data_IF_174740263978
#
_entry.id   IF_174740263978
#
_cell.length_a   1.000
_cell.length_b   1.000
_cell.length_c   1.000
_cell.angle_alpha   90.00
_cell.angle_beta   90.00
_cell.angle_gamma   90.00
#
_symmetry.space_group_name_H-M   'P 1'
#
loop_
_entity.id
_entity.type
_entity.pdbx_description
1 polymer ?
#
# COMPACT_ATOMS: atom_id res chain seq x y z
N UNK A 1 -7.95 -17.02 -18.16
CA UNK A 1 -8.41 -17.84 -16.88
C UNK A 1 -8.11 -16.38 -15.81
N UNK A 2 -7.24 -15.58 -15.35
CA UNK A 2 -7.91 -14.94 -14.27
C UNK A 2 -8.67 -14.26 -13.51
N UNK A 3 -9.67 -13.76 -14.59
CA UNK A 3 -10.89 -12.96 -14.50
C UNK A 3 -11.76 -13.83 -13.36
N UNK A 4 -11.63 -15.33 -13.71
CA UNK A 4 -12.21 -16.52 -12.87
C UNK A 4 -12.27 -16.37 -11.36
N UNK A 5 -10.74 -16.60 -11.53
CA UNK A 5 -10.49 -16.33 -9.89
C UNK A 5 -10.22 -15.79 -8.88
N UNK A 6 -10.19 -14.08 -9.79
CA UNK A 6 -11.00 -12.67 -9.35
C UNK A 6 -12.22 -12.90 -8.64
N UNK A 7 -13.25 -13.53 -9.33
CA UNK A 7 -14.91 -13.00 -8.94
C UNK A 7 -15.16 -14.06 -8.04
N UNK A 8 -14.22 -15.56 -8.05
CA UNK A 8 -14.14 -16.66 -7.10
C UNK A 8 -14.19 -16.17 -6.12
N UNK A 9 -12.66 -15.17 -5.82
CA UNK A 9 -12.09 -14.58 -4.40
C UNK A 9 -13.61 -13.84 -3.63
N UNK A 10 -13.99 -12.57 -4.91
CA UNK A 10 -14.87 -12.01 -4.52
C UNK A 10 -15.92 -12.68 -4.18
N UNK A 11 -16.61 -13.47 -4.38
CA UNK A 11 -18.18 -14.46 -4.16
C UNK A 11 -17.62 -15.36 -2.66
N UNK A 12 -16.57 -15.46 -2.56
CA UNK A 12 -16.09 -15.94 -1.33
C UNK A 12 -16.00 -14.82 -0.30
N UNK A 13 -14.97 -14.20 -0.52
CA UNK A 13 -15.70 -12.64 0.54
C UNK A 13 -16.63 -12.80 0.93
N UNK A 14 -17.52 -12.37 0.22
CA UNK A 14 -19.28 -11.62 -0.13
C UNK A 14 -19.70 -13.03 0.96
N UNK A 15 -19.47 -14.15 0.69
CA UNK A 15 -20.41 -15.46 1.16
C UNK A 15 -19.79 -15.12 2.51
N UNK A 16 -18.92 -15.48 3.07
CA UNK A 16 -17.94 -15.25 4.08
C UNK A 16 -18.88 -14.28 5.02
N UNK A 17 -18.67 -13.02 4.40
CA UNK A 17 -19.38 -11.91 5.01
C UNK A 17 -21.12 -11.74 5.43
N UNK A 18 -21.66 -12.43 4.37
CA UNK A 18 -23.13 -12.41 3.97
C UNK A 18 -23.14 -13.78 5.83
N UNK A 19 -22.27 -14.78 5.49
CA UNK A 19 -22.49 -15.78 6.46
C UNK A 19 -22.51 -15.43 7.67
N UNK A 20 -20.97 -14.49 8.15
CA UNK A 20 -20.66 -14.01 9.52
C UNK A 20 -22.00 -12.83 9.83
N UNK A 21 -22.42 -12.32 8.70
CA UNK A 21 -23.56 -11.28 8.91
C UNK A 21 -25.27 -12.13 9.79
N UNK A 22 -25.06 -13.00 9.18
CA UNK A 22 -26.55 -13.73 9.33
C UNK A 22 -26.15 -14.78 10.60
N UNK A 23 -25.00 -15.24 10.95
CA UNK A 23 -24.85 -16.04 12.36
C UNK A 23 -25.03 -14.86 13.83
N UNK A 24 -24.50 -13.73 13.08
CA UNK A 24 -24.53 -13.09 14.71
C UNK A 24 -25.47 -12.33 14.58
N UNK A 25 -26.26 -11.64 13.42
CA UNK A 25 -27.99 -11.41 13.60
C UNK A 25 -28.59 -12.42 14.39
N UNK A 26 -28.54 -13.90 14.14
CA UNK A 26 -29.38 -14.90 14.42
C UNK A 26 -28.94 -15.12 15.62
N UNK A 27 -27.33 -14.99 15.69
CA UNK A 27 -27.13 -14.73 17.30
C UNK A 27 -27.92 -13.75 18.40
N UNK A 28 -27.98 -12.25 18.20
CA UNK A 28 -28.76 -10.95 18.50
C UNK A 28 -30.13 -11.58 18.61
N UNK A 29 -30.90 -12.51 17.84
CA UNK A 29 -32.38 -12.21 17.56
C UNK A 29 -32.56 -13.66 18.34
N UNK A 30 -31.84 -14.49 18.61
CA UNK A 30 -31.97 -15.83 19.72
C UNK A 30 -31.74 -15.07 21.05
N UNK A 31 -30.92 -14.72 21.33
CA UNK A 31 -30.58 -13.90 22.54
C UNK A 31 -31.53 -13.02 22.95
N UNK A 32 -32.14 -12.18 21.93
CA UNK A 32 -33.42 -11.11 22.12
C UNK A 32 -34.56 -11.53 23.02
N UNK A 33 -34.27 -13.24 22.35
CA UNK A 33 -36.11 -13.35 22.13
C UNK A 33 -35.84 -14.22 23.56
N UNK A 34 -35.04 -15.11 24.34
CA UNK A 34 -34.44 -14.96 25.76
C UNK A 34 -34.65 -14.05 26.30
N UNK A 35 -34.25 -13.20 26.42
CA UNK A 35 -34.01 -11.94 27.31
C UNK A 35 -35.76 -11.18 27.22
N UNK A 36 -36.99 -11.37 26.56
CA UNK A 36 -37.67 -10.98 26.49
C UNK A 36 -38.79 -12.13 27.09
N UNK A 37 -38.45 -13.30 27.21
CA UNK A 37 -38.90 -14.69 27.70
C UNK A 37 -38.73 -14.12 29.25
N UNK A 38 -37.54 -13.86 29.79
CA UNK A 38 -37.20 -13.75 30.97
C UNK A 38 -37.62 -12.35 31.88
N UNK A 39 -37.65 -11.33 30.50
CA UNK A 39 -38.28 -10.19 30.90
C UNK A 39 -39.69 -10.16 31.38
N UNK A 40 -40.78 -10.81 30.73
CA UNK A 40 -42.15 -11.16 30.87
C UNK A 40 -41.94 -11.66 32.43
N UNK A 41 -41.25 -12.83 32.76
CA UNK A 41 -41.35 -13.31 33.84
C UNK A 41 -41.16 -12.34 35.09
N UNK A 42 -40.27 -11.78 35.16
CA UNK A 42 -39.51 -10.77 36.09
C UNK A 42 -40.39 -9.48 35.80
N UNK A 43 -40.95 -8.68 34.76
CA UNK A 43 -42.47 -8.01 34.71
C UNK A 43 -43.80 -8.41 35.98
N UNK A 44 -43.87 -9.80 35.75
CA UNK A 44 -44.81 -10.02 36.63
C UNK A 44 -44.14 -10.31 37.86
N UNK A 45 -42.88 -9.72 38.34
CA UNK A 45 -42.40 -9.21 39.44
C UNK A 45 -42.13 -8.03 39.93
N UNK A 46 -42.74 -7.05 39.06
CA UNK A 46 -42.22 -5.45 39.62
C UNK A 46 -41.15 -5.08 39.10
N UNK A 47 -39.70 -5.36 38.50
CA UNK A 47 -38.69 -4.39 38.66
C UNK A 47 -38.18 -3.94 37.49
N UNK A 48 -38.39 -2.65 36.90
CA UNK A 48 -38.50 -2.38 35.43
C UNK A 48 -36.98 -1.81 35.13
N UNK A 49 -36.09 -1.51 36.02
CA UNK A 49 -35.00 -1.36 36.04
C UNK A 49 -33.57 -1.86 35.28
N UNK A 50 -34.54 -2.82 34.87
CA UNK A 50 -33.77 -3.91 33.66
C UNK A 50 -33.36 -3.77 32.29
N UNK A 51 -34.47 -3.16 31.79
CA UNK A 51 -34.70 -2.64 30.32
C UNK A 51 -34.19 -1.65 29.65
N UNK A 52 -33.15 -0.94 30.50
CA UNK A 52 -32.31 0.40 30.31
C UNK A 52 -31.16 -0.28 29.65
N UNK A 53 -30.35 -1.06 30.84
CA UNK A 53 -29.15 -1.45 30.78
C UNK A 53 -28.90 -2.35 29.72
N UNK A 54 -29.84 -2.77 29.06
CA UNK A 54 -30.02 -3.47 27.71
C UNK A 54 -29.50 -3.20 26.94
N UNK A 55 -30.21 -1.87 26.29
CA UNK A 55 -30.20 -1.10 25.51
C UNK A 55 -29.39 -0.77 24.75
N UNK A 56 -28.30 -0.08 26.00
CA UNK A 56 -27.19 0.36 26.44
C UNK A 56 -25.90 -0.40 25.62
N UNK A 57 -26.16 -2.02 26.25
CA UNK A 57 -25.02 -2.96 25.51
C UNK A 57 -25.13 -3.20 23.97
N UNK A 58 -26.25 -3.25 23.89
CA UNK A 58 -26.58 -3.94 22.19
C UNK A 58 -26.12 -2.53 21.69
N UNK A 59 -26.28 -1.50 21.97
CA UNK A 59 -25.87 0.01 21.65
C UNK A 59 -24.06 -0.09 21.23
N UNK A 60 -23.50 -0.42 22.75
CA UNK A 60 -22.22 -1.03 22.52
C UNK A 60 -21.27 -2.26 21.29
N UNK A 61 -22.44 -3.01 21.15
CA UNK A 61 -22.01 -4.36 20.37
C UNK A 61 -22.05 -3.80 19.19
N UNK A 62 -23.22 -2.92 18.98
CA UNK A 62 -23.41 -2.78 17.48
C UNK A 62 -22.06 -1.82 16.75
N UNK A 63 -21.80 -1.26 17.57
CA UNK A 63 -20.69 -0.11 17.47
C UNK A 63 -19.15 -0.67 17.32
N UNK A 64 -19.38 -1.68 18.00
CA UNK A 64 -18.02 -2.42 18.10
C UNK A 64 -18.01 -3.41 16.94
N UNK A 65 -18.82 -3.77 16.17
CA UNK A 65 -18.97 -4.67 15.06
C UNK A 65 -19.08 -4.33 14.17
N UNK A 66 -19.68 -3.29 14.06
CA UNK A 66 -19.27 -2.72 12.71
C UNK A 66 -17.61 -1.90 12.21
N UNK A 67 -17.31 -1.74 13.64
CA UNK A 67 -15.37 -1.08 13.21
C UNK A 67 -14.65 -2.40 12.75
N UNK A 68 -15.11 -3.35 13.60
CA UNK A 68 -14.04 -4.98 13.31
C UNK A 68 -14.61 -5.34 11.77
N UNK A 69 -15.93 -5.07 11.09
CA UNK A 69 -15.99 -5.20 9.58
C UNK A 69 -15.35 -4.46 8.93
N UNK A 70 -15.39 -3.26 9.09
CA UNK A 70 -14.37 -1.90 8.44
C UNK A 70 -13.25 -2.46 8.09
N UNK A 71 -12.46 -2.85 9.01
CA UNK A 71 -11.55 -3.02 9.71
C UNK A 71 -10.64 -4.48 8.22
N UNK A 72 -11.29 -5.31 8.29
CA UNK A 72 -11.11 -6.45 7.60
C UNK A 72 -11.25 -5.91 6.11
N UNK A 73 -12.34 -5.29 5.58
CA UNK A 73 -12.36 -4.38 4.24
C UNK A 73 -10.59 -4.11 3.54
N UNK A 74 -11.13 -2.68 5.12
CA UNK A 74 -9.58 -2.21 4.39
C UNK A 74 -8.10 -2.72 4.43
N UNK A 75 -8.02 -3.39 5.08
CA UNK A 75 -6.79 -4.78 4.65
C UNK A 75 -6.93 -5.40 3.83
N UNK A 76 -7.48 -5.84 3.56
CA UNK A 76 -7.58 -6.57 2.23
C UNK A 76 -7.39 -5.82 0.80
N UNK A 77 -8.08 -4.27 0.66
CA UNK A 77 -7.75 -3.40 0.19
C UNK A 77 -6.49 -3.11 -0.20
N UNK A 78 -5.70 -2.54 0.87
CA UNK A 78 -4.56 -2.36 1.32
C UNK A 78 -3.63 -3.57 0.62
N UNK A 79 -3.78 -4.25 1.24
CA UNK A 79 -2.88 -5.73 0.50
C UNK A 79 -2.72 -5.76 -0.91
N UNK A 80 -4.36 -5.78 -1.77
CA UNK A 80 -4.22 -5.40 -3.16
C UNK A 80 -3.63 -4.59 -3.85
N UNK A 81 -3.74 -3.21 -3.63
CA UNK A 81 -2.98 -2.14 -3.75
C UNK A 81 -1.38 -2.17 -3.51
N UNK A 82 -0.83 -3.09 -2.46
CA UNK A 82 0.46 -3.08 -2.10
C UNK A 82 0.98 -4.18 -2.98
N UNK A 83 -0.07 -5.39 -3.40
CA UNK A 83 0.59 -6.32 -4.67
C UNK A 83 0.72 -5.86 -5.65
N UNK A 84 -0.33 -4.83 -6.46
CA UNK A 84 -0.01 -4.23 -7.64
C UNK A 84 1.34 -3.02 -7.81
N UNK A 85 1.59 -2.58 -6.29
CA UNK A 85 2.53 -2.17 -6.40
C UNK A 85 3.95 -2.80 -6.84
N UNK A 86 3.86 -3.35 -6.16
CA UNK A 86 5.04 -4.22 -6.44
C UNK A 86 5.62 -4.99 -7.41
N UNK A 87 4.01 -5.54 -7.76
CA UNK A 87 4.56 -5.49 -9.44
C UNK A 87 5.03 -4.68 -10.70
N UNK A 88 4.08 -3.85 -10.24
CA UNK A 88 4.61 -2.20 -11.09
C UNK A 88 6.53 -1.83 -10.93
N UNK A 89 6.95 -2.31 -9.83
CA UNK A 89 8.00 -1.93 -9.76
C UNK A 89 9.37 -3.13 -9.78
N UNK A 90 8.54 -4.63 -9.85
CA UNK A 90 9.20 -5.27 -10.56
C UNK A 90 9.68 -5.83 -11.94
N UNK A 91 8.45 -4.70 -12.57
CA UNK A 91 8.51 -4.99 -14.45
C UNK A 91 9.65 -3.53 -14.21
N UNK A 92 9.41 -2.13 -13.13
CA UNK A 92 10.91 -1.30 -13.75
C UNK A 92 12.09 -1.84 -13.15
N UNK A 93 12.16 -2.42 -12.20
CA UNK A 93 13.61 -2.91 -12.04
C UNK A 93 14.22 -3.78 -13.08
N UNK A 94 13.32 -4.24 -14.22
CA UNK A 94 13.58 -5.40 -14.81
C UNK A 94 14.32 -4.69 -16.57
N UNK A 95 13.26 -3.30 -16.28
CA UNK A 95 13.58 -2.34 -17.80
C UNK A 95 14.14 -1.21 -17.34
N UNK A 96 14.56 -0.83 -16.57
CA UNK A 96 15.86 -0.30 -15.85
C UNK A 96 15.40 1.41 -15.31
N UNK A 97 14.33 1.26 -14.97
CA UNK A 97 13.57 2.37 -14.24
C UNK A 97 12.70 3.49 -15.35
N UNK A 98 12.61 3.09 -16.52
CA UNK A 98 11.86 4.48 -16.95
C UNK A 98 10.59 3.02 -18.36
N UNK A 99 9.69 3.49 -17.77
CA UNK A 99 8.41 2.52 -18.16
C UNK A 99 7.17 3.73 -19.06
N UNK A 100 6.60 3.20 -19.87
CA UNK A 100 5.35 4.22 -20.43
C UNK A 100 3.96 3.58 -19.64
N UNK A 101 3.06 4.37 -19.44
CA UNK A 101 2.33 3.41 -19.14
C UNK A 101 1.19 2.45 -19.84
N UNK A 102 1.43 2.31 -21.16
CA UNK A 102 0.85 1.40 -21.75
C UNK A 102 1.81 -0.24 -22.03
N UNK A 103 2.80 0.23 -21.69
CA UNK A 103 3.61 -1.34 -21.61
C UNK A 103 3.75 -1.66 -20.35
N UNK A 104 3.76 -0.70 -18.74
CA UNK A 104 3.15 -1.24 -17.66
C UNK A 104 2.03 -2.07 -17.75
N UNK A 105 0.68 -2.07 -18.11
CA UNK A 105 -0.25 -1.86 -17.92
C UNK A 105 -0.51 -3.15 -19.06
N UNK A 106 0.55 -3.53 -20.23
CA UNK A 106 0.64 -4.30 -20.86
C UNK A 106 1.32 -5.90 -20.50
N UNK A 107 2.27 -5.36 -19.27
CA UNK A 107 3.10 -5.88 -19.18
C UNK A 107 2.33 -7.07 -17.61
N UNK A 108 1.97 -6.05 -16.93
CA UNK A 108 1.23 -6.03 -15.23
C UNK A 108 -0.10 -7.02 -15.71
N UNK A 109 -0.53 -7.05 -17.16
CA UNK A 109 -2.09 -7.38 -17.83
C UNK A 109 -3.09 -6.57 -16.95
N UNK A 110 -2.98 -5.57 -16.43
CA UNK A 110 -3.76 -4.54 -16.13
C UNK A 110 -4.36 -3.78 -16.67
N UNK A 111 -5.80 -3.28 -16.51
CA UNK A 111 -6.30 -2.04 -17.37
C UNK A 111 -5.77 -0.82 -16.78
N UNK A 112 -5.15 0.10 -18.30
CA UNK A 112 -4.93 1.06 -18.30
C UNK A 112 -5.50 1.80 -17.01
N UNK A 113 -6.61 2.09 -16.50
CA UNK A 113 -6.97 2.80 -15.62
C UNK A 113 -6.57 2.59 -13.94
N UNK A 114 -6.88 1.54 -14.00
CA UNK A 114 -6.21 0.80 -12.71
C UNK A 114 -4.33 0.65 -12.43
N UNK A 115 -3.81 0.59 -13.94
CA UNK A 115 -2.71 0.85 -14.15
C UNK A 115 -1.98 2.82 -13.52
N UNK A 116 -3.15 3.66 -14.72
CA UNK A 116 -3.21 4.96 -14.13
C UNK A 116 -2.82 5.30 -12.82
N UNK A 117 -3.82 4.68 -11.62
CA UNK A 117 -4.04 4.70 -10.17
C UNK A 117 -3.06 3.94 -9.14
N UNK A 118 -2.37 3.09 -9.54
CA UNK A 118 -1.47 2.57 -9.04
C UNK A 118 -0.26 3.61 -9.13
N UNK A 119 0.05 3.99 -10.45
CA UNK A 119 1.65 4.76 -10.71
C UNK A 119 1.22 6.58 -9.79
N UNK A 120 -0.41 6.79 -10.07
CA UNK A 120 -0.72 7.85 -9.16
C UNK A 120 -0.56 7.53 -7.87
N UNK A 121 -0.68 6.51 -7.30
CA UNK A 121 -0.15 6.40 -5.84
C UNK A 121 1.11 6.46 -5.62
N UNK A 122 2.16 5.29 -6.97
CA UNK A 122 3.37 5.61 -6.55
C UNK A 122 3.78 6.82 -6.30
N UNK A 123 3.51 7.84 -7.67
CA UNK A 123 4.29 9.18 -7.79
C UNK A 123 3.83 10.06 -6.49
N UNK A 124 2.34 9.73 -5.77
CA UNK A 124 2.00 10.58 -4.31
C UNK A 124 3.62 10.35 -3.32
N UNK A 125 4.08 9.22 -3.15
CA UNK A 125 4.88 8.34 -2.41
C UNK A 125 6.29 8.98 -2.56
N UNK A 126 6.27 9.43 -3.59
CA UNK A 126 7.57 10.15 -4.17
C UNK A 126 8.62 8.57 -4.76
N UNK A 127 7.97 7.85 -5.18
CA UNK A 127 8.23 6.60 -5.50
C UNK A 127 9.37 6.93 -6.98
N UNK A 128 8.02 7.12 -7.42
CA UNK A 128 8.23 7.67 -9.11
C UNK A 128 7.94 9.01 -9.86
N UNK A 129 8.49 9.82 -10.86
CA UNK A 129 8.50 10.80 -11.37
C UNK A 129 7.63 11.10 -12.60
N UNK A 130 6.61 11.49 -12.94
CA UNK A 130 5.91 11.46 -14.21
C UNK A 130 6.26 12.79 -14.71
N UNK A 131 7.06 11.89 -16.17
CA UNK A 131 7.70 13.33 -17.39
C UNK A 131 6.82 12.90 -18.67
N UNK A 132 6.60 13.62 -18.85
CA UNK A 132 5.95 13.75 -20.76
C UNK A 132 7.13 13.05 -21.75
N UNK A 133 7.28 12.74 -22.56
CA UNK A 133 8.27 13.04 -23.65
C UNK A 133 7.50 11.93 -24.95
N UNK A 134 7.96 12.68 -25.95
CA UNK A 134 7.78 12.72 -27.42
C UNK A 134 5.97 12.30 -27.31
N UNK A 135 5.19 13.57 -26.30
CA UNK A 135 3.88 12.92 -26.25
C UNK A 135 3.30 12.21 -25.77
N UNK A 136 4.01 11.30 -24.93
CA UNK A 136 4.01 10.33 -24.12
C UNK A 136 3.85 9.87 -22.66
N UNK A 137 2.89 9.90 -21.79
CA UNK A 137 3.21 9.88 -20.41
C UNK A 137 4.03 8.64 -20.17
N UNK A 138 5.20 9.30 -19.57
CA UNK A 138 6.49 7.81 -18.99
C UNK A 138 6.46 8.42 -17.74
N UNK A 139 7.07 7.42 -17.22
CA UNK A 139 6.65 7.51 -15.74
C UNK A 139 8.28 6.82 -15.21
N UNK A 140 9.19 7.45 -14.72
CA UNK A 140 10.80 7.35 -14.35
C UNK A 140 10.87 7.16 -12.62
N UNK A 141 11.71 5.56 -12.93
CA UNK A 141 11.83 5.55 -11.05
C UNK A 141 13.30 5.18 -10.48
N UNK A 142 13.58 6.38 -9.91
CA UNK A 142 14.97 7.08 -9.87
C UNK A 142 15.82 5.82 -9.10
N UNK A 143 15.15 5.15 -8.20
CA UNK A 143 16.32 3.59 -7.94
C UNK A 143 16.56 2.67 -8.77
N UNK A 144 15.90 2.58 -9.97
CA UNK A 144 16.30 1.65 -10.59
C UNK A 144 17.21 2.19 -11.76
N UNK A 145 17.51 3.69 -12.25
CA UNK A 145 18.34 4.13 -12.98
C UNK A 145 19.47 3.00 -12.68
N UNK A 146 19.89 2.14 -13.67
CA UNK A 146 20.73 1.82 -14.21
C UNK A 146 22.22 2.73 -14.20
N UNK A 147 23.19 3.10 -13.11
CA UNK A 147 24.80 3.75 -13.44
C UNK A 147 24.94 2.96 -13.97
N UNK A 148 25.06 2.84 -15.21
CA UNK A 148 25.62 2.40 -16.55
C UNK A 148 26.93 2.62 -16.59
N UNK A 149 27.92 2.78 -15.46
CA UNK A 149 29.19 3.92 -15.58
C UNK A 149 29.86 3.13 -14.08
N UNK A 150 30.05 1.86 -13.47
CA UNK A 150 31.23 1.39 -13.12
C UNK A 150 31.85 1.00 -14.43
N UNK A 151 32.40 1.63 -15.23
CA UNK A 151 33.57 0.95 -16.12
C UNK A 151 34.61 1.36 -14.80
N UNK A 152 34.93 0.06 -14.27
CA UNK A 152 36.05 0.00 -12.98
C UNK A 152 37.12 0.13 -13.67
N UNK A 153 37.34 -0.28 -14.91
CA UNK A 153 39.05 -0.03 -15.74
C UNK A 153 39.46 1.74 -15.59
N UNK A 154 38.85 2.67 -15.16
CA UNK A 154 39.79 3.97 -14.99
C UNK A 154 40.20 4.64 -13.83
N UNK A 155 39.90 3.05 -12.50
CA UNK A 155 41.06 3.81 -11.67
C UNK A 155 42.55 3.73 -11.48
N UNK A 156 42.78 2.63 -12.16
CA UNK A 156 44.30 2.60 -12.21
C UNK A 156 45.03 3.40 -13.39
N UNK A 157 44.24 4.03 -13.90
CA UNK A 157 45.71 5.13 -14.55
C UNK A 157 45.06 6.84 -14.17
N UNK A 158 44.63 6.71 -13.16
CA UNK A 158 44.64 7.93 -12.16
C UNK A 158 45.79 8.53 -11.32
N UNK A 159 46.17 7.43 -11.35
CA UNK A 159 47.37 7.05 -10.11
C UNK A 159 49.13 7.34 -10.08
N UNK A 160 49.25 7.69 -11.42
CA UNK A 160 50.20 8.17 -12.54
C UNK A 160 50.71 9.47 -12.32
N UNK A 161 49.39 10.18 -12.53
CA UNK A 161 49.52 11.75 -12.95
C UNK A 161 49.62 12.45 -11.45
N UNK A 162 49.16 11.93 -10.31
CA UNK A 162 49.92 12.71 -8.49
C UNK A 162 50.81 11.81 -8.00
N UNK A 163 51.66 12.49 -8.83
CA UNK A 163 53.48 12.08 -8.02
C UNK A 163 54.59 13.53 -8.46
N UNK A 164 53.63 14.63 -8.80
CA UNK A 164 54.41 15.96 -9.45
C UNK A 164 53.89 17.67 -8.48
N UNK A 165 52.98 17.03 -7.68
CA UNK A 165 52.63 18.36 -6.92
C UNK A 165 53.55 18.62 -5.72
N UNK A 166 54.54 18.84 -6.06
CA UNK A 166 55.70 19.66 -4.69
C UNK A 166 54.56 20.35 -4.36
N UNK A 167 54.33 20.66 -2.66
CA UNK A 167 53.57 21.23 -2.54
C UNK A 167 54.43 22.12 -1.13
N UNK A 168 55.13 23.96 -1.60
CA UNK A 168 56.01 24.50 -1.02
C UNK A 168 54.99 25.05 -0.09
N UNK A 169 55.67 24.64 1.38
CA UNK A 169 55.25 25.25 2.59
C UNK A 169 55.90 26.90 2.42
N UNK A 170 54.68 27.76 2.30
CA UNK A 170 55.07 29.11 2.22
C UNK A 170 55.14 29.97 4.26
N UNK A 171 56.08 30.56 4.37
CA UNK A 171 56.26 30.37 5.65
C UNK A 171 55.35 31.18 6.53
N UNK A 172 53.83 31.48 5.92
CA UNK A 172 52.82 32.17 6.95
C UNK A 172 52.06 31.27 7.25
N UNK A 173 52.10 30.26 7.06
CA UNK A 173 50.89 29.01 7.48
C UNK A 173 49.88 29.16 6.62
N UNK A 174 49.45 29.81 5.72
CA UNK A 174 48.15 29.99 4.88
C UNK A 174 47.82 28.89 4.12
N UNK A 175 46.78 28.30 3.73
CA UNK A 175 46.52 27.57 2.16
C UNK A 175 45.77 28.30 1.98
N UNK A 176 46.39 28.81 0.53
CA UNK A 176 45.83 29.44 -0.60
C UNK A 176 45.62 28.35 -1.87
N UNK A 177 45.02 27.99 -3.02
CA UNK A 177 45.02 27.43 -3.97
C UNK A 177 45.16 27.99 -5.01
N UNK A 178 46.31 28.21 -5.74
CA UNK A 178 46.48 28.77 -6.70
C UNK A 178 45.92 28.34 -8.14
N UNK A 179 45.11 28.57 -8.62
CA UNK A 179 44.99 28.05 -9.78
C UNK A 179 45.97 28.68 -11.06
N UNK A 180 46.26 27.78 -11.88
CA UNK A 180 46.89 28.06 -13.18
C UNK A 180 46.40 27.99 -14.40
#
# INVERSE_FOLDING_TARGET
>A
MKYIDLLQEVVSFCVRTAFNTIVTLTGILTFSLMISAIGDLLLAKGHTSFLFGWSCLLGLFSLGAFGIIGYQVWEFIIKRQLKEEMMILAIAKEKGGQLSLSQIALEAKFSIAKTKHALARLAASGICTMTFFDSTLSYTFPSFEKTDGENVDTAEKAESTISSVRIELNKEGALQPVWK
#
